data_IF_247889797385
#
_entry.id   IF_247889797385
#
_cell.length_a   1.000
_cell.length_b   1.000
_cell.length_c   1.000
_cell.angle_alpha   90.00
_cell.angle_beta   90.00
_cell.angle_gamma   90.00
#
_symmetry.space_group_name_H-M   'P 1'
#
loop_
_entity.id
_entity.type
_entity.pdbx_description
1 polymer ?
#
# COMPACT_ATOMS: atom_id res chain seq x y z
N UNK A 1 -7.90 -17.22 4.07
CA UNK A 1 -8.70 -17.52 3.30
C UNK A 1 -10.02 -16.76 3.82
N UNK A 2 -11.00 -16.72 3.19
CA UNK A 2 -12.06 -15.96 3.34
C UNK A 2 -12.53 -15.67 4.97
N UNK A 3 -12.77 -16.60 5.38
CA UNK A 3 -13.76 -17.15 6.73
C UNK A 3 -12.62 -16.63 7.75
N UNK A 4 -11.17 -16.85 7.95
CA UNK A 4 -10.37 -16.22 8.85
C UNK A 4 -10.63 -14.83 9.05
N UNK A 5 -11.51 -14.00 8.02
CA UNK A 5 -11.11 -12.88 8.00
C UNK A 5 -11.82 -12.08 9.19
N UNK A 6 -12.95 -12.73 9.66
CA UNK A 6 -13.92 -11.73 9.96
C UNK A 6 -13.34 -11.23 11.39
N UNK A 7 -12.64 -12.95 12.31
CA UNK A 7 -12.40 -12.87 13.41
C UNK A 7 -10.80 -11.95 13.83
N UNK A 8 -10.44 -11.92 12.56
CA UNK A 8 -8.68 -11.07 12.76
C UNK A 8 -9.15 -9.41 12.37
N UNK A 9 -10.41 -8.89 11.69
CA UNK A 9 -10.62 -7.87 11.42
C UNK A 9 -11.13 -7.25 13.31
N UNK A 10 -12.16 -8.12 14.06
CA UNK A 10 -12.80 -8.05 14.99
C UNK A 10 -11.95 -7.93 16.01
N UNK A 11 -10.81 -8.32 15.84
CA UNK A 11 -9.52 -8.19 16.92
C UNK A 11 -8.72 -7.11 16.70
N UNK A 12 -8.96 -6.79 15.41
CA UNK A 12 -8.12 -5.25 14.85
C UNK A 12 -8.99 -4.27 15.74
N UNK A 13 -10.09 -4.44 15.43
CA UNK A 13 -11.54 -3.06 15.88
C UNK A 13 -10.96 -3.12 17.11
N UNK A 14 -11.21 -4.14 18.22
CA UNK A 14 -11.43 -4.23 19.53
C UNK A 14 -9.80 -3.92 19.68
N UNK A 15 -8.58 -4.09 19.52
CA UNK A 15 -7.17 -3.92 20.10
C UNK A 15 -7.67 -1.88 20.02
N UNK A 16 -8.27 -1.34 18.85
CA UNK A 16 -8.05 -0.32 18.85
C UNK A 16 -7.15 0.06 17.46
N UNK A 17 -7.29 -0.69 16.55
CA UNK A 17 -6.65 -0.31 15.32
C UNK A 17 -7.43 0.53 14.25
N UNK A 18 -7.30 2.03 14.07
CA UNK A 18 -7.97 2.47 12.83
C UNK A 18 -7.90 2.10 11.27
N UNK A 19 -7.00 1.12 11.10
CA UNK A 19 -7.09 0.58 9.30
C UNK A 19 -5.53 -0.43 9.36
N UNK A 20 -6.14 -1.73 8.34
CA UNK A 20 -5.59 -2.48 8.18
C UNK A 20 -4.89 -2.62 6.85
N UNK A 21 -3.66 -2.84 6.36
CA UNK A 21 -2.98 -3.32 4.82
C UNK A 21 -3.40 -4.84 4.53
N UNK A 22 -3.88 -4.64 3.57
CA UNK A 22 -3.99 -5.67 2.85
C UNK A 22 -3.46 -6.07 1.76
N UNK A 23 -2.40 -7.00 1.38
CA UNK A 23 -1.82 -7.82 0.34
C UNK A 23 -2.43 -9.08 -0.25
N UNK A 24 -3.78 -9.23 -1.13
CA UNK A 24 -4.77 -9.88 -1.28
C UNK A 24 -3.89 -11.60 -2.50
N UNK A 25 -2.80 -11.88 -1.68
CA UNK A 25 -1.91 -12.78 -2.70
C UNK A 25 -3.07 -14.11 -2.39
N UNK A 26 -3.93 -14.19 -1.54
CA UNK A 26 -4.59 -15.21 -1.44
C UNK A 26 -5.77 -15.27 -2.52
N UNK A 27 -5.95 -14.45 -3.19
CA UNK A 27 -6.92 -14.33 -4.08
C UNK A 27 -7.87 -13.25 -4.14
N UNK A 28 -8.53 -13.21 -5.26
CA UNK A 28 -9.72 -11.77 -5.13
C UNK A 28 -10.99 -12.55 -4.30
N UNK A 29 -11.10 -13.18 -4.07
CA UNK A 29 -12.15 -14.03 -3.17
C UNK A 29 -12.02 -13.67 -2.11
N UNK A 30 -10.91 -14.07 -1.51
CA UNK A 30 -10.49 -13.24 -0.05
C UNK A 30 -10.28 -11.73 0.25
N UNK A 31 -9.40 -11.55 -1.23
CA UNK A 31 -9.70 -10.12 -1.26
C UNK A 31 -10.89 -9.60 -0.80
N UNK A 32 -12.08 -9.95 -1.73
CA UNK A 32 -13.32 -9.09 -1.51
C UNK A 32 -14.00 -9.31 -0.57
N UNK A 33 -13.73 -10.44 0.50
CA UNK A 33 -14.28 -11.13 1.58
C UNK A 33 -13.55 -10.21 2.98
N UNK A 34 -12.31 -9.72 2.73
CA UNK A 34 -11.65 -9.34 3.37
C UNK A 34 -12.29 -7.71 3.84
N UNK A 35 -12.28 -7.32 2.55
CA UNK A 35 -12.49 -6.05 2.31
C UNK A 35 -13.81 -5.94 2.98
N UNK A 36 -14.90 -6.41 2.67
CA UNK A 36 -16.56 -6.03 3.38
C UNK A 36 -16.57 -6.31 4.71
N UNK A 37 -15.95 -7.37 5.25
CA UNK A 37 -15.55 -7.49 7.27
C UNK A 37 -15.14 -6.30 7.22
N UNK A 38 -14.39 -5.56 6.63
CA UNK A 38 -13.53 -4.72 7.79
C UNK A 38 -13.98 -3.11 7.33
N UNK A 39 -15.12 -3.03 6.55
CA UNK A 39 -15.90 -2.02 6.35
C UNK A 39 -17.45 -1.94 6.78
N UNK A 40 -17.53 -3.35 7.07
CA UNK A 40 -18.63 -3.86 7.70
C UNK A 40 -18.44 -3.36 9.71
N UNK A 41 -16.94 -4.04 9.69
CA UNK A 41 -16.42 -3.28 11.26
C UNK A 41 -15.98 -1.69 11.49
N UNK A 42 -16.17 -1.00 11.00
CA UNK A 42 -15.85 0.39 10.07
C UNK A 42 -14.37 0.46 10.23
N UNK A 43 -13.97 -0.32 9.77
CA UNK A 43 -12.47 -0.22 9.70
C UNK A 43 -11.48 0.16 8.49
N UNK A 44 -10.62 1.12 8.54
CA UNK A 44 -9.96 1.53 7.69
C UNK A 44 -9.15 0.24 6.66
N UNK A 45 -9.22 0.32 5.37
CA UNK A 45 -8.48 -1.09 4.61
C UNK A 45 -7.84 0.32 3.66
N UNK A 46 -6.36 -0.25 3.47
CA UNK A 46 -5.35 0.13 2.26
C UNK A 46 -4.70 -1.19 1.73
N UNK A 47 -4.82 -1.03 0.12
CA UNK A 47 -4.49 -2.28 -0.55
C UNK A 47 -3.56 -2.34 -1.12
N UNK A 48 -2.38 -3.27 -0.75
CA UNK A 48 -1.14 -2.89 -1.57
C UNK A 48 -1.55 -4.62 -2.87
N UNK A 49 -0.88 -3.83 -3.82
CA UNK A 49 -0.43 -4.96 -4.68
C UNK A 49 1.31 -5.65 -5.27
N UNK A 50 1.91 -3.82 -4.91
CA UNK A 50 3.03 -4.61 -5.41
C UNK A 50 4.38 -3.88 -4.33
N UNK A 51 4.90 -5.05 -4.10
CA UNK A 51 6.22 -4.89 -3.28
C UNK A 51 7.67 -4.28 -4.01
N UNK A 52 8.37 -3.59 -2.63
CA UNK A 52 9.76 -3.00 -3.00
C UNK A 52 11.27 -3.46 -3.02
N UNK A 53 10.79 -5.16 -3.17
CA UNK A 53 11.84 -5.99 -2.73
C UNK A 53 11.76 -6.69 -3.99
N UNK A 54 13.02 -7.42 -4.97
CA UNK A 54 13.00 -7.81 -5.71
C UNK A 54 12.88 -9.27 -5.47
N UNK A 55 12.09 -9.57 -7.33
CA UNK A 55 11.64 -11.28 -7.71
C UNK A 55 10.60 -11.26 -6.81
N UNK A 56 9.51 -10.01 -7.04
CA UNK A 56 8.14 -10.27 -5.92
C UNK A 56 7.31 -10.58 -7.56
N UNK A 57 7.88 -10.48 -8.73
CA UNK A 57 6.66 -10.66 -9.79
C UNK A 57 7.06 -11.72 -11.04
N UNK A 58 6.72 -12.42 -11.86
CA UNK A 58 7.14 -13.25 -12.24
C UNK A 58 8.48 -12.62 -13.20
N UNK A 59 7.79 -11.75 -14.17
CA UNK A 59 9.02 -11.44 -14.95
C UNK A 59 10.50 -10.80 -14.36
N UNK A 60 10.40 -10.77 -13.30
CA UNK A 60 11.65 -10.63 -12.22
C UNK A 60 12.16 -11.79 -11.79
N UNK A 61 11.62 -13.30 -12.43
CA UNK A 61 11.54 -14.44 -11.24
C UNK A 61 10.86 -14.64 -10.19
N UNK A 62 9.79 -14.22 -9.45
CA UNK A 62 8.61 -14.42 -8.55
C UNK A 62 7.57 -15.26 -8.96
N UNK A 63 7.11 -15.59 -8.30
CA UNK A 63 5.53 -16.59 -8.21
C UNK A 63 4.47 -15.69 -8.64
N UNK A 64 4.22 -14.43 -8.46
CA UNK A 64 3.13 -13.76 -8.88
C UNK A 64 3.19 -13.45 -10.80
N UNK A 65 2.09 -13.51 -11.05
CA UNK A 65 1.60 -12.76 -12.58
C UNK A 65 1.70 -11.41 -12.88
N UNK A 66 2.93 -10.68 -13.45
CA UNK A 66 2.77 -9.64 -13.47
C UNK A 66 1.28 -8.45 -13.70
N UNK A 67 0.39 -9.39 -14.29
CA UNK A 67 -1.01 -8.29 -14.63
C UNK A 67 -1.61 -8.70 -13.19
N UNK A 68 -1.13 -9.48 -12.43
CA UNK A 68 -2.28 -9.76 -11.09
C UNK A 68 -2.17 -8.69 -10.27
N UNK A 69 -0.96 -8.16 -9.97
CA UNK A 69 -0.51 -6.66 -9.49
C UNK A 69 -1.65 -5.43 -9.67
N UNK A 70 -2.11 -5.24 -10.89
CA UNK A 70 -3.23 -4.63 -11.22
C UNK A 70 -4.18 -4.96 -11.06
N UNK A 71 -4.36 -6.33 -10.92
CA UNK A 71 -6.25 -6.58 -10.76
C UNK A 71 -6.01 -6.63 -9.22
N UNK A 72 -5.48 -6.41 -8.50
CA UNK A 72 -5.14 -6.40 -7.05
C UNK A 72 -5.88 -5.13 -6.67
N UNK A 73 -5.50 -4.07 -7.36
CA UNK A 73 -5.39 -2.49 -6.90
C UNK A 73 -6.93 -2.27 -8.04
N UNK A 74 -7.57 -2.64 -8.55
CA UNK A 74 -8.53 -2.46 -9.57
C UNK A 74 -9.85 -3.44 -8.66
N UNK A 75 -9.47 -4.50 -8.27
CA UNK A 75 -10.73 -5.13 -7.16
C UNK A 75 -11.34 -4.50 -6.00
N UNK A 76 -9.89 -3.72 -5.54
CA UNK A 76 -10.16 -3.06 -4.31
C UNK A 76 -10.69 -1.52 -4.33
N UNK A 77 -10.12 -1.19 -5.49
CA UNK A 77 -11.37 0.37 -6.38
C UNK A 77 -12.38 -0.04 -7.02
N UNK A 78 -12.87 -1.26 -7.17
CA UNK A 78 -14.28 -1.51 -7.52
C UNK A 78 -15.32 -1.44 -6.09
N UNK A 79 -14.66 -1.88 -5.06
CA UNK A 79 -15.42 -2.23 -3.81
C UNK A 79 -15.17 -0.82 -2.97
N UNK A 80 -15.00 -0.02 -3.57
CA UNK A 80 -15.13 1.51 -3.39
C UNK A 80 -13.71 1.99 -2.18
N UNK A 81 -12.70 0.83 -2.19
CA UNK A 81 -11.35 1.22 -1.74
C UNK A 81 -10.43 2.29 -2.48
N UNK A 82 -10.31 3.61 -1.71
CA UNK A 82 -9.61 4.53 -1.96
C UNK A 82 -7.56 4.85 -1.39
N UNK A 83 -7.44 3.93 -0.50
CA UNK A 83 -6.51 3.73 -0.26
C UNK A 83 -5.55 2.84 -0.42
N UNK A 84 -4.25 2.67 -0.47
CA UNK A 84 -3.17 2.21 -1.84
C UNK A 84 -2.11 2.40 -1.26
N UNK A 85 -1.00 1.06 -0.70
CA UNK A 85 -0.03 0.90 -0.48
C UNK A 85 0.74 0.74 -2.24
N UNK A 86 1.73 1.34 -2.17
CA UNK A 86 2.46 1.66 -3.50
C UNK A 86 4.30 1.73 -3.31
N UNK A 87 5.24 0.97 -3.92
CA UNK A 87 6.49 1.01 -3.39
C UNK A 87 7.46 2.28 -3.84
N UNK A 88 7.30 2.92 -3.05
CA UNK A 88 8.42 4.42 -3.00
C UNK A 88 9.86 4.37 -3.87
N UNK A 89 10.14 3.18 -3.81
CA UNK A 89 11.49 2.63 -4.70
C UNK A 89 11.54 2.34 -6.34
N UNK A 90 9.79 2.57 -6.96
CA UNK A 90 9.42 2.24 -7.96
C UNK A 90 8.64 3.68 -8.71
N UNK A 91 8.66 4.59 -8.34
CA UNK A 91 8.49 5.50 -8.93
C UNK A 91 7.49 5.21 -10.47
N UNK A 92 8.13 4.55 -11.35
CA UNK A 92 7.06 4.09 -12.75
C UNK A 92 5.98 3.41 -12.32
N UNK A 93 6.11 2.85 -11.63
CA UNK A 93 4.66 1.87 -11.22
C UNK A 93 3.68 2.37 -10.35
N UNK A 94 4.19 3.51 -9.49
CA UNK A 94 3.30 4.57 -8.88
C UNK A 94 2.64 5.13 -9.76
N UNK A 95 3.03 5.94 -10.93
CA UNK A 95 1.93 6.40 -11.69
C UNK A 95 1.34 5.98 -13.00
N UNK A 96 1.75 4.44 -13.05
CA UNK A 96 1.25 3.10 -13.86
C UNK A 96 -0.20 3.24 -13.15
N UNK A 97 -0.21 2.87 -11.35
CA UNK A 97 -1.18 2.43 -10.71
C UNK A 97 -1.83 3.48 -10.77
N UNK A 98 -1.60 5.14 -10.65
CA UNK A 98 -2.46 6.14 -10.16
C UNK A 98 -3.41 6.52 -11.64
N UNK A 99 -2.70 6.75 -12.00
CA UNK A 99 -3.01 6.32 -13.74
C UNK A 99 -4.26 5.73 -14.30
N UNK A 100 -4.50 4.17 -13.61
CA UNK A 100 -5.34 2.98 -13.66
C UNK A 100 -6.75 2.94 -12.87
N UNK A 101 -6.11 3.87 -11.67
CA UNK A 101 -6.93 4.07 -10.59
C UNK A 101 -7.98 5.55 -10.92
N UNK A 102 -7.47 6.71 -11.82
CA UNK A 102 -8.54 7.64 -11.85
C UNK A 102 -8.44 7.53 -13.12
N UNK A 103 -8.26 6.67 -13.65
CA UNK A 103 -9.34 6.37 -15.51
C UNK A 103 -10.58 5.43 -14.88
N UNK A 104 -10.52 5.10 -13.50
CA UNK A 104 -11.74 4.14 -12.65
C UNK A 104 -12.38 5.43 -12.30
N UNK A 105 -12.25 7.01 -12.16
CA UNK A 105 -12.48 7.94 -11.82
C UNK A 105 -12.60 7.68 -9.82
N UNK A 106 -11.64 7.02 -9.63
CA UNK A 106 -10.99 7.17 -8.07
C UNK A 106 -10.04 7.54 -7.90
N UNK A 107 -10.11 8.88 -6.54
CA UNK A 107 -9.12 9.45 -6.33
C UNK A 107 -8.00 9.08 -4.99
N UNK A 108 -7.05 8.54 -5.32
CA UNK A 108 -6.13 7.28 -4.53
C UNK A 108 -5.41 8.52 -3.75
N UNK A 109 -5.28 7.76 -2.29
CA UNK A 109 -4.40 8.36 -1.12
C UNK A 109 -3.07 7.06 -1.28
N UNK A 110 -2.21 7.28 -1.43
CA UNK A 110 -1.43 6.42 -0.99
C UNK A 110 0.04 6.41 -0.20
N UNK A 111 0.20 5.24 0.22
CA UNK A 111 0.99 4.81 1.20
C UNK A 111 2.04 4.29 0.87
N UNK A 112 3.56 5.10 1.03
CA UNK A 112 4.68 4.47 0.20
C UNK A 112 5.60 4.16 1.34
N UNK A 113 5.96 2.87 1.36
CA UNK A 113 7.59 1.81 1.76
C UNK A 113 8.30 1.82 1.04
N UNK A 114 9.59 2.04 1.58
CA UNK A 114 10.46 1.49 1.07
C UNK A 114 12.05 2.75 0.36
N UNK A 115 11.54 3.41 1.62
CA UNK A 115 12.58 4.78 1.62
C UNK A 115 13.56 4.40 2.17
N UNK A 116 15.10 5.09 2.14
CA UNK A 116 16.23 5.02 2.52
C UNK A 116 17.19 3.95 2.54
N UNK A 117 16.39 3.08 3.23
CA UNK A 117 17.01 1.68 3.48
C UNK A 117 17.25 0.71 2.21
N UNK A 118 15.92 0.85 1.34
CA UNK A 118 15.62 0.44 0.11
C UNK A 118 16.04 1.29 -1.07
N UNK A 119 16.46 2.13 -0.76
CA UNK A 119 16.98 2.71 -1.99
C UNK A 119 15.99 3.92 -2.56
N UNK A 120 14.58 3.68 -2.29
CA UNK A 120 13.45 4.79 -2.71
C UNK A 120 13.97 6.35 -2.11
N UNK A 121 13.74 7.39 -3.08
CA UNK A 121 13.62 8.45 -2.84
C UNK A 121 12.35 9.24 -2.47
N UNK A 122 12.47 9.90 -1.69
CA UNK A 122 10.88 10.56 -1.30
C UNK A 122 10.40 11.69 -2.48
N UNK A 123 11.03 12.26 -2.75
CA UNK A 123 10.95 13.65 -3.77
C UNK A 123 10.53 12.68 -4.86
N UNK A 124 10.68 11.39 -5.77
CA UNK A 124 10.33 10.95 -7.04
C UNK A 124 9.17 10.25 -6.49
N UNK A 125 8.63 9.70 -5.46
CA UNK A 125 8.02 8.99 -5.17
C UNK A 125 6.76 10.04 -5.06
N UNK A 126 6.94 11.26 -4.50
CA UNK A 126 5.79 12.23 -4.41
C UNK A 126 5.64 13.05 -5.41
N UNK A 127 6.19 13.46 -6.61
CA UNK A 127 5.76 13.40 -8.00
C UNK A 127 4.74 12.51 -8.63
N UNK A 128 5.55 10.92 -8.34
CA UNK A 128 4.51 10.20 -8.88
C UNK A 128 3.29 9.67 -8.35
N UNK A 129 2.79 10.03 -7.14
CA UNK A 129 1.91 9.39 -6.49
C UNK A 129 0.64 10.98 -6.40
N UNK A 130 1.56 12.00 -6.55
CA UNK A 130 -0.14 13.46 -7.04
C UNK A 130 0.43 14.22 -5.32
N UNK A 131 -0.92 14.43 -5.16
CA UNK A 131 -1.18 15.25 -4.04
C UNK A 131 -1.49 14.70 -2.82
N UNK A 132 -1.75 13.44 -2.90
CA UNK A 132 -2.44 12.27 -1.98
C UNK A 132 -1.39 11.37 -1.50
N UNK A 133 -0.58 11.48 -0.39
CA UNK A 133 0.39 10.49 -0.18
C UNK A 133 0.50 10.55 1.25
N UNK A 134 1.60 9.27 1.38
CA UNK A 134 2.10 8.50 2.87
C UNK A 134 3.63 8.54 2.89
N UNK A 135 4.45 9.01 3.67
CA UNK A 135 5.72 8.40 3.47
C UNK A 135 5.87 7.18 4.65
N UNK A 136 5.70 6.10 4.39
CA UNK A 136 6.42 5.00 5.35
C UNK A 136 7.72 4.70 5.66
N UNK A 137 8.11 5.65 6.68
CA UNK A 137 9.66 5.23 6.86
C UNK A 137 9.75 4.15 8.35
N UNK A 138 10.59 3.64 7.87
CA UNK A 138 11.17 3.06 9.60
C UNK A 138 12.25 3.15 9.76
N UNK A 139 13.38 2.39 9.39
CA UNK A 139 14.57 2.51 10.23
C UNK A 139 15.44 3.54 9.58
N UNK A 140 15.01 4.26 8.77
CA UNK A 140 15.63 5.68 8.32
C UNK A 140 15.59 6.25 9.43
N UNK A 141 14.09 6.46 10.37
CA UNK A 141 14.18 7.13 11.58
C UNK A 141 14.65 6.55 12.65
N UNK A 142 13.76 5.20 13.37
CA UNK A 142 13.78 4.95 14.21
C UNK A 142 15.77 4.17 14.47
N UNK A 143 16.22 3.94 13.63
CA UNK A 143 17.71 3.64 14.03
C UNK A 143 18.73 4.82 13.89
N UNK A 144 18.14 6.31 13.37
CA UNK A 144 18.81 7.08 13.63
C UNK A 144 19.90 8.09 14.50
N UNK A 145 20.83 8.27 14.71
CA UNK A 145 21.48 8.71 15.93
C UNK A 145 20.60 9.87 16.98
N UNK A 146 20.00 10.48 16.32
CA UNK A 146 18.91 11.70 16.22
C UNK A 146 17.30 11.39 15.44
N UNK A 147 16.80 10.78 15.98
CA UNK A 147 15.52 10.62 15.59
C UNK A 147 14.55 11.80 14.59
N UNK A 148 14.41 12.88 15.73
CA UNK A 148 13.83 14.11 15.41
C UNK A 148 14.51 14.41 14.15
N UNK A 149 15.86 14.45 14.56
CA UNK A 149 16.41 15.53 13.17
C UNK A 149 16.15 14.46 12.16
N UNK A 150 16.22 13.37 11.87
CA UNK A 150 15.96 12.20 10.91
C UNK A 150 14.73 12.73 10.11
N UNK A 151 13.60 12.66 10.93
CA UNK A 151 12.32 12.73 11.22
C UNK A 151 12.06 14.21 10.22
N UNK A 152 12.84 15.07 10.86
CA UNK A 152 12.47 16.32 10.05
C UNK A 152 13.27 16.79 8.63
N UNK A 153 14.06 16.12 8.63
CA UNK A 153 15.01 16.28 7.42
C UNK A 153 14.39 14.89 6.42
N UNK A 154 13.37 14.16 6.46
CA UNK A 154 12.91 13.29 5.64
C UNK A 154 11.36 14.08 4.85
N UNK A 155 10.61 14.45 6.19
CA UNK A 155 9.30 15.62 6.22
C UNK A 155 9.93 16.48 5.35
N UNK A 156 10.95 17.21 5.35
CA UNK A 156 11.19 18.27 4.09
C UNK A 156 11.20 18.14 2.79
N UNK A 157 11.19 17.04 2.51
CA UNK A 157 10.97 16.44 1.13
C UNK A 157 9.84 15.90 0.58
N UNK A 158 8.85 15.54 1.44
CA UNK A 158 7.47 15.11 0.97
C UNK A 158 6.84 16.72 -0.01
#
# INVERSE_FOLDING_TARGET
MPDTGKNFIYICKEAGIDAIILFPQAGPGTERAWIEYALEENLGVIVGGLMTHPKYVRSEGGFLADEAIMEMYLNAADQGITDFVVPGNKPDEIMRIRKALEQKGISPTFYAPGFVAQGGEITKAARAAGNNWHAIVGRGIYKAKDIRKAALELTSKL
#
